data_IF_143316132734
#
_entry.id   IF_143316132734
#
_cell.length_a   1.000
_cell.length_b   1.000
_cell.length_c   1.000
_cell.angle_alpha   90.00
_cell.angle_beta   90.00
_cell.angle_gamma   90.00
#
_symmetry.space_group_name_H-M   'P 1'
#
loop_
_entity.id
_entity.type
_entity.pdbx_description
1 polymer ?
#
# COMPACT_ATOMS: atom_id res chain seq x y z
N UNK A 1 -9.14 24.78 1.29
CA UNK A 1 -9.47 23.52 2.21
C UNK A 1 -8.24 24.11 3.42
N UNK A 2 -7.42 24.62 3.09
CA UNK A 2 -6.13 24.47 4.19
C UNK A 2 -6.99 25.09 6.15
N UNK A 3 -7.88 26.21 5.90
CA UNK A 3 -8.54 26.73 6.72
C UNK A 3 -9.46 25.31 8.12
N UNK A 4 -9.56 24.03 7.42
CA UNK A 4 -10.46 22.97 7.66
C UNK A 4 -9.23 22.18 8.46
N UNK A 5 -7.69 22.28 8.13
CA UNK A 5 -6.50 21.66 8.80
C UNK A 5 -7.11 21.08 10.53
N UNK A 6 -7.56 22.88 11.05
CA UNK A 6 -7.58 22.43 12.58
C UNK A 6 -8.51 22.28 13.03
N UNK A 7 -9.95 22.04 12.29
CA UNK A 7 -10.94 21.31 12.68
C UNK A 7 -11.73 19.71 11.37
N UNK A 8 -10.90 19.11 11.50
CA UNK A 8 -11.08 18.22 9.89
C UNK A 8 -12.01 17.34 9.91
N UNK A 9 -12.47 17.20 10.92
CA UNK A 9 -14.41 16.69 11.33
C UNK A 9 -15.08 17.18 11.10
N UNK A 10 -15.37 18.57 10.71
CA UNK A 10 -16.36 19.10 10.05
C UNK A 10 -16.67 19.34 8.63
N UNK A 11 -15.55 18.12 7.93
CA UNK A 11 -15.91 17.72 6.69
C UNK A 11 -16.75 16.21 6.33
N UNK A 12 -16.72 16.00 7.53
CA UNK A 12 -17.50 14.15 7.78
C UNK A 12 -18.70 14.02 7.28
N UNK A 13 -19.42 14.93 7.41
CA UNK A 13 -20.84 14.84 6.52
C UNK A 13 -20.99 15.42 5.14
N UNK A 14 -20.23 15.79 4.61
CA UNK A 14 -19.62 16.42 3.16
C UNK A 14 -18.61 15.10 2.30
N UNK A 15 -17.96 14.63 3.23
CA UNK A 15 -17.22 13.29 2.64
C UNK A 15 -17.67 12.18 1.62
N UNK A 16 -18.62 11.71 1.61
CA UNK A 16 -19.38 10.71 0.83
C UNK A 16 -20.11 11.25 -0.54
N UNK A 17 -20.61 12.71 -0.37
CA UNK A 17 -20.96 13.07 -2.03
C UNK A 17 -19.66 13.89 -2.47
N UNK A 18 -19.04 14.42 -1.71
CA UNK A 18 -17.76 14.73 -2.99
C UNK A 18 -17.09 13.46 -3.28
N UNK A 19 -17.10 12.60 -2.23
CA UNK A 19 -16.37 11.69 -3.03
C UNK A 19 -17.08 10.45 -4.31
N UNK A 20 -18.62 10.61 -3.85
CA UNK A 20 -19.45 10.11 -5.31
C UNK A 20 -19.05 10.99 -6.59
N UNK A 21 -19.50 12.10 -6.26
CA UNK A 21 -19.38 13.42 -7.66
C UNK A 21 -17.90 13.30 -8.46
N UNK A 22 -16.66 12.76 -6.92
CA UNK A 22 -15.64 13.16 -8.10
C UNK A 22 -15.35 11.79 -8.97
N UNK A 23 -15.79 10.11 -8.12
CA UNK A 23 -15.23 9.07 -8.66
C UNK A 23 -16.67 8.94 -9.66
N UNK A 24 -17.94 9.42 -10.05
CA UNK A 24 -18.40 9.59 -11.09
C UNK A 24 -17.55 10.28 -12.04
N UNK A 25 -17.16 10.78 -11.98
CA UNK A 25 -16.54 11.88 -13.42
C UNK A 25 -15.10 10.68 -13.80
N UNK A 26 -14.34 10.07 -12.39
CA UNK A 26 -13.72 9.35 -12.87
C UNK A 26 -13.86 7.91 -13.44
N UNK A 27 -14.88 7.75 -13.37
CA UNK A 27 -15.42 6.27 -14.04
C UNK A 27 -15.91 6.26 -14.98
N UNK A 28 -16.96 7.66 -15.46
CA UNK A 28 -17.18 7.90 -16.93
C UNK A 28 -16.22 7.76 -18.96
N UNK A 29 -16.17 6.96 -18.94
CA UNK A 29 -15.52 6.89 -19.81
C UNK A 29 -15.26 7.63 -21.21
N UNK A 30 -16.34 8.57 -21.24
CA UNK A 30 -16.02 10.17 -21.87
C UNK A 30 -15.63 11.25 -21.33
N UNK A 31 -15.12 11.19 -20.19
CA UNK A 31 -14.34 12.09 -19.39
C UNK A 31 -12.99 12.30 -20.14
N UNK A 32 -12.37 13.76 -20.18
CA UNK A 32 -10.84 13.74 -20.63
C UNK A 32 -10.28 13.66 -19.63
N UNK A 33 -9.44 13.20 -20.35
CA UNK A 33 -8.07 12.87 -19.16
C UNK A 33 -7.84 13.96 -18.19
N UNK A 34 -7.37 15.07 -18.62
CA UNK A 34 -7.17 16.02 -17.40
C UNK A 34 -8.45 16.57 -16.91
N UNK A 35 -9.72 16.15 -17.33
CA UNK A 35 -10.51 16.26 -15.96
C UNK A 35 -10.74 15.38 -14.71
N UNK A 36 -10.42 14.02 -14.77
CA UNK A 36 -10.19 12.71 -14.33
C UNK A 36 -8.47 12.99 -13.73
N UNK A 37 -7.91 13.47 -13.83
CA UNK A 37 -6.45 13.98 -13.26
C UNK A 37 -6.39 15.41 -11.76
N UNK A 38 -7.56 16.07 -12.60
CA UNK A 38 -8.22 17.17 -11.65
C UNK A 38 -8.83 16.51 -10.60
N UNK A 39 -9.89 15.54 -11.05
CA UNK A 39 -10.82 14.74 -10.03
C UNK A 39 -9.95 14.30 -8.79
N UNK A 40 -9.20 13.69 -9.49
CA UNK A 40 -8.19 12.86 -8.19
C UNK A 40 -6.98 13.68 -7.67
N UNK A 41 -6.80 14.89 -8.32
CA UNK A 41 -5.86 16.24 -7.38
C UNK A 41 -7.27 16.45 -6.57
N UNK A 42 -8.44 16.71 -6.62
CA UNK A 42 -9.62 17.29 -5.29
C UNK A 42 -9.71 16.22 -4.06
N UNK A 43 -9.69 14.90 -4.69
CA UNK A 43 -10.07 13.66 -3.83
C UNK A 43 -8.58 13.59 -3.13
N UNK A 44 -7.42 13.98 -3.69
CA UNK A 44 -6.44 14.07 -2.86
C UNK A 44 -6.41 15.27 -1.53
N UNK A 45 -6.44 16.39 -2.20
CA UNK A 45 -7.22 17.08 -1.65
C UNK A 45 -8.14 17.12 -0.20
N UNK A 46 -9.04 16.79 -0.31
CA UNK A 46 -9.52 15.92 0.46
C UNK A 46 -8.83 15.00 1.65
N UNK A 47 -8.78 13.88 1.14
CA UNK A 47 -7.72 13.33 1.77
C UNK A 47 -6.64 13.73 2.88
N UNK A 48 -5.84 14.81 2.11
CA UNK A 48 -4.87 15.45 2.74
C UNK A 48 -5.70 16.15 4.27
N UNK A 49 -6.30 17.03 3.89
CA UNK A 49 -7.68 17.93 4.92
C UNK A 49 -7.78 16.36 6.39
N UNK A 50 -8.51 15.46 5.80
CA UNK A 50 -9.38 14.86 6.91
C UNK A 50 -8.53 13.73 7.03
N UNK A 51 -7.93 13.47 6.61
CA UNK A 51 -6.92 11.66 6.61
C UNK A 51 -7.11 11.30 5.76
N UNK A 52 -6.45 10.22 5.39
CA UNK A 52 -6.55 9.15 4.05
C UNK A 52 -7.52 8.13 4.53
N UNK A 53 -6.98 7.48 6.38
CA UNK A 53 -8.28 6.46 6.93
C UNK A 53 -9.15 6.35 6.79
N UNK A 54 -9.80 7.58 7.31
CA UNK A 54 -11.46 7.85 6.82
C UNK A 54 -11.99 7.50 5.93
N UNK A 55 -11.40 8.48 4.65
CA UNK A 55 -11.54 8.55 3.58
C UNK A 55 -11.45 7.25 2.65
N UNK A 56 -10.57 6.22 3.06
CA UNK A 56 -10.63 5.18 2.66
C UNK A 56 -11.58 4.21 2.74
N UNK A 57 -12.47 4.48 3.65
CA UNK A 57 -13.45 3.50 4.25
C UNK A 57 -14.68 3.66 2.81
N UNK A 58 -14.78 4.86 2.50
CA UNK A 58 -16.03 5.42 1.77
C UNK A 58 -15.62 5.20 0.43
N UNK A 59 -13.94 4.16 -0.46
CA UNK A 59 -14.12 4.44 -1.54
C UNK A 59 -14.93 2.55 -1.65
N UNK A 60 -15.29 2.71 -3.09
CA UNK A 60 -15.65 1.08 -3.62
C UNK A 60 -14.94 0.23 -3.20
N UNK A 61 -15.37 -1.05 -3.18
CA UNK A 61 -14.24 -2.19 -2.70
C UNK A 61 -15.48 -3.62 -3.24
N UNK A 62 -16.21 -3.53 -4.44
CA UNK A 62 -16.83 -4.43 -4.95
C UNK A 62 -15.60 -5.08 -5.67
N UNK A 63 -15.67 -6.45 -6.05
CA UNK A 63 -15.02 -7.22 -7.11
C UNK A 63 -14.70 -6.44 -8.69
N UNK A 64 -16.10 -5.55 -9.05
CA UNK A 64 -15.98 -5.41 -9.97
C UNK A 64 -15.46 -3.91 -9.82
N UNK A 65 -14.35 -3.63 -9.11
CA UNK A 65 -13.72 -2.53 -9.39
C UNK A 65 -12.65 -2.72 -9.35
N UNK A 66 -12.32 -3.82 -9.02
CA UNK A 66 -10.79 -4.16 -9.40
C UNK A 66 -9.89 -3.88 -10.42
N UNK A 67 -10.35 -4.82 -11.32
CA UNK A 67 -10.54 -4.78 -12.81
C UNK A 67 -9.98 -2.88 -13.88
N UNK A 68 -11.14 -2.73 -13.58
CA UNK A 68 -10.59 -1.19 -14.16
C UNK A 68 -9.89 -0.28 -12.83
N UNK A 69 -9.95 -0.01 -11.72
CA UNK A 69 -8.60 -0.19 -11.04
C UNK A 69 -7.41 -0.04 -11.59
N UNK A 70 -6.97 -1.46 -11.62
CA UNK A 70 -5.97 -1.83 -12.23
C UNK A 70 -5.50 -1.80 -14.07
N UNK A 71 -6.82 -0.77 -14.69
CA UNK A 71 -6.51 -0.69 -16.26
C UNK A 71 -6.63 0.92 -16.08
N UNK A 72 -6.83 1.67 -15.28
CA UNK A 72 -6.48 2.88 -14.95
C UNK A 72 -4.77 3.02 -14.95
N UNK A 73 -4.03 2.44 -14.09
CA UNK A 73 -2.68 1.74 -14.34
C UNK A 73 -2.00 2.09 -15.26
N UNK A 74 -2.62 1.36 -16.69
CA UNK A 74 -1.94 1.10 -17.48
C UNK A 74 -1.45 2.10 -18.13
N UNK A 75 -2.30 3.27 -18.10
CA UNK A 75 -2.27 4.81 -18.36
C UNK A 75 -1.51 5.42 -17.59
N UNK A 76 -0.87 4.88 -16.32
CA UNK A 76 0.18 6.04 -15.77
C UNK A 76 1.61 6.09 -15.90
N UNK A 77 2.52 6.82 -15.81
CA UNK A 77 3.83 7.12 -15.47
C UNK A 77 4.39 7.44 -14.51
N UNK A 78 4.88 6.56 -13.45
CA UNK A 78 5.56 6.56 -12.92
C UNK A 78 6.50 7.48 -12.09
N UNK A 79 7.42 8.19 -13.09
CA UNK A 79 8.11 9.06 -13.58
C UNK A 79 7.39 10.42 -14.01
N UNK A 80 6.07 10.57 -13.80
CA UNK A 80 5.76 11.82 -14.28
C UNK A 80 5.14 12.72 -13.34
N UNK A 81 5.80 13.85 -13.33
CA UNK A 81 5.32 14.62 -11.71
C UNK A 81 4.50 15.43 -11.78
N UNK A 82 3.73 15.40 -12.87
CA UNK A 82 2.33 15.83 -12.87
C UNK A 82 1.02 15.43 -12.41
N UNK A 83 1.33 14.47 -12.53
CA UNK A 83 -0.39 13.48 -11.83
C UNK A 83 0.39 12.48 -10.94
N UNK A 84 0.80 12.81 -10.00
CA UNK A 84 1.44 11.76 -8.78
C UNK A 84 -0.05 11.81 -7.63
N UNK A 85 -0.63 12.58 -7.70
CA UNK A 85 -1.78 12.76 -6.96
C UNK A 85 -3.29 11.50 -7.67
N UNK A 86 -2.75 11.30 -9.16
CA UNK A 86 -3.78 10.07 -9.61
C UNK A 86 -3.48 9.24 -8.97
N UNK A 87 -2.02 8.93 -8.81
CA UNK A 87 -1.03 7.78 -8.80
C UNK A 87 -1.41 7.20 -7.26
N UNK A 88 -1.31 8.33 -6.71
CA UNK A 88 -1.38 8.29 -4.91
C UNK A 88 -3.04 7.39 -4.88
N UNK A 89 -3.70 8.49 -5.18
CA UNK A 89 -5.48 7.98 -5.17
C UNK A 89 -5.72 6.63 -5.98
N UNK A 90 -5.06 6.23 -6.97
CA UNK A 90 -5.17 5.11 -7.64
C UNK A 90 -4.76 4.10 -6.45
N UNK A 91 -3.70 4.22 -6.01
CA UNK A 91 -2.74 2.81 -4.97
C UNK A 91 -3.67 2.76 -3.83
N UNK A 92 -4.36 4.16 -3.06
CA UNK A 92 -5.16 3.86 -1.88
C UNK A 92 -6.68 2.97 -2.81
N UNK A 93 -7.58 3.33 -3.80
CA UNK A 93 -8.21 2.61 -4.06
C UNK A 93 -7.84 1.06 -4.42
N UNK A 94 -6.98 1.21 -4.71
CA UNK A 94 -6.35 -0.68 -4.95
C UNK A 94 -6.53 -1.35 -3.81
N UNK A 95 -5.86 -0.17 -2.71
CA UNK A 95 -5.53 -0.72 -1.43
C UNK A 95 -6.86 -1.17 -1.01
N UNK A 96 -8.24 -0.89 -1.17
CA UNK A 96 -9.07 -1.13 -0.76
C UNK A 96 -10.19 -2.44 -1.26
N UNK A 97 -10.11 -1.74 -2.82
CA UNK A 97 -10.57 -3.02 -3.82
C UNK A 97 -10.00 -4.46 -3.42
N UNK A 98 -8.76 -4.28 -3.08
CA UNK A 98 -8.03 -5.70 -2.91
C UNK A 98 -8.32 -6.11 -1.50
N UNK A 99 -9.43 -5.60 -0.71
CA UNK A 99 -10.09 -6.47 0.38
C UNK A 99 -11.49 -7.24 0.35
N UNK A 100 -11.52 -7.27 -0.77
CA UNK A 100 -12.85 -7.97 -1.81
C UNK A 100 -12.70 -9.74 -0.44
N UNK A 101 -14.05 -10.58 -0.55
CA UNK A 101 -13.69 -11.66 0.35
C UNK A 101 -14.02 -12.74 -0.03
N UNK A 102 -13.20 -12.64 -1.44
CA UNK A 102 -12.75 -13.73 -2.51
C UNK A 102 -11.83 -13.80 -2.82
N UNK A 103 -11.28 -15.02 -3.30
CA UNK A 103 -10.20 -15.15 -3.78
C UNK A 103 -9.12 -14.92 -4.68
N UNK A 104 -8.12 -14.52 -4.98
CA UNK A 104 -7.60 -13.95 -6.28
C UNK A 104 -7.34 -14.59 -7.13
N UNK A 105 -7.22 -15.69 -7.09
CA UNK A 105 -7.51 -16.54 -8.13
C UNK A 105 -8.67 -16.91 -8.98
N UNK A 106 -9.37 -16.78 -8.49
CA UNK A 106 -10.72 -16.69 -8.91
C UNK A 106 -11.31 -15.56 -10.07
N UNK A 107 -10.14 -14.39 -10.27
CA UNK A 107 -10.45 -13.60 -11.02
C UNK A 107 -9.72 -13.83 -12.17
N UNK A 108 -8.53 -14.58 -12.28
CA UNK A 108 -7.47 -14.76 -13.11
C UNK A 108 -8.29 -15.52 -14.34
N UNK A 109 -9.75 -15.98 -14.49
CA UNK A 109 -10.78 -16.99 -15.09
C UNK A 109 -10.94 -16.59 -16.87
N UNK A 110 -10.98 -14.93 -16.75
CA UNK A 110 -11.36 -14.36 -18.16
C UNK A 110 -9.87 -13.99 -18.90
N UNK A 111 -9.24 -14.46 -18.63
CA UNK A 111 -7.84 -14.04 -19.84
C UNK A 111 -7.87 -14.90 -21.07
N UNK A 112 -8.28 -14.23 -21.85
CA UNK A 112 -8.27 -14.25 -23.25
C UNK A 112 -7.20 -14.81 -23.98
N UNK A 113 -6.87 -16.15 -24.06
CA UNK A 113 -5.64 -16.48 -24.64
C UNK A 113 -4.97 -15.83 -26.27
N UNK A 114 -3.95 -15.04 -26.11
CA UNK A 114 -3.48 -15.06 -27.52
C UNK A 114 -2.10 -16.20 -27.44
N UNK A 115 -1.47 -16.59 -28.26
CA UNK A 115 -0.60 -17.90 -28.04
C UNK A 115 1.02 -17.10 -27.92
N UNK A 116 2.23 -17.01 -26.82
CA UNK A 116 2.93 -16.70 -26.87
C UNK A 116 3.46 -15.46 -25.70
N UNK A 117 1.85 -14.72 -25.00
CA UNK A 117 2.18 -14.13 -24.20
C UNK A 117 2.38 -15.03 -22.45
N UNK A 118 3.68 -14.58 -21.64
CA UNK A 118 3.46 -14.90 -20.53
C UNK A 118 2.40 -14.61 -19.27
N UNK A 119 1.53 -15.42 -19.08
CA UNK A 119 0.60 -14.76 -18.22
C UNK A 119 1.00 -14.54 -16.89
N UNK A 120 0.55 -12.95 -16.47
CA UNK A 120 0.71 -12.51 -15.58
C UNK A 120 -0.49 -12.42 -14.77
N UNK A 121 -0.64 -13.03 -13.88
CA UNK A 121 -1.57 -12.96 -12.56
C UNK A 121 -2.49 -11.98 -12.10
N UNK A 122 -3.68 -11.88 -11.77
CA UNK A 122 -3.72 -10.85 -10.98
C UNK A 122 -2.87 -10.13 -9.56
N UNK A 123 -2.66 -10.97 -8.83
CA UNK A 123 -2.26 -10.33 -7.91
C UNK A 123 -0.04 -10.46 -8.39
N UNK A 124 0.01 -11.32 -9.34
CA UNK A 124 1.71 -10.39 -10.24
C UNK A 124 1.50 -9.23 -10.46
N UNK A 125 0.28 -8.80 -11.19
CA UNK A 125 0.20 -7.44 -11.58
C UNK A 125 0.13 -6.55 -10.88
N UNK A 126 -0.72 -6.21 -9.66
CA UNK A 126 -1.06 -5.87 -8.33
C UNK A 126 0.67 -5.94 -7.56
N UNK A 127 1.27 -7.14 -7.57
CA UNK A 127 2.43 -6.70 -7.05
C UNK A 127 3.86 -5.70 -7.47
N UNK A 128 3.42 -5.91 -9.13
CA UNK A 128 4.35 -5.08 -10.34
C UNK A 128 4.36 -3.95 -10.20
N UNK A 129 2.83 -3.25 -9.90
CA UNK A 129 2.63 -1.80 -9.59
C UNK A 129 2.88 -1.72 -8.12
N UNK A 130 2.69 -2.41 -7.00
CA UNK A 130 3.19 -1.83 -5.89
C UNK A 130 4.74 -1.69 -5.91
N UNK A 131 5.88 -2.40 -5.71
CA UNK A 131 6.72 -2.48 -6.27
C UNK A 131 7.18 -1.17 -7.05
N UNK A 132 7.07 -1.03 -8.34
CA UNK A 132 7.37 -0.07 -9.45
C UNK A 132 6.71 1.53 -8.25
N UNK A 133 5.91 1.54 -7.80
CA UNK A 133 5.69 2.49 -7.09
C UNK A 133 6.13 3.02 -5.29
N UNK A 134 6.73 1.57 -4.73
CA UNK A 134 7.56 1.65 -3.84
C UNK A 134 8.93 2.50 -4.03
N UNK A 135 9.31 2.14 -5.29
CA UNK A 135 10.83 3.20 -5.17
C UNK A 135 10.44 4.84 -6.23
N UNK A 136 9.20 5.10 -6.16
CA UNK A 136 9.65 6.71 -6.47
C UNK A 136 9.42 7.93 -5.63
N UNK A 137 10.06 8.86 -6.12
CA UNK A 137 10.47 9.96 -5.05
C UNK A 137 9.30 10.55 -4.64
N UNK A 138 7.68 10.44 -4.98
CA UNK A 138 6.71 11.21 -4.70
C UNK A 138 5.50 10.51 -3.78
N UNK A 139 4.67 10.95 -3.35
CA UNK A 139 4.06 10.56 -2.38
C UNK A 139 2.91 9.05 -2.53
N UNK A 140 3.06 8.78 -3.93
CA UNK A 140 2.57 7.77 -4.08
C UNK A 140 3.19 6.13 -3.47
N UNK A 141 4.30 6.59 -3.71
CA UNK A 141 5.50 5.52 -2.45
C UNK A 141 4.56 5.14 -1.12
N UNK A 142 4.27 6.38 -0.30
CA UNK A 142 3.54 5.92 0.81
C UNK A 142 2.08 5.14 0.74
N UNK A 143 1.09 5.58 -0.70
CA UNK A 143 -0.14 4.67 -0.91
C UNK A 143 0.57 3.47 -1.07
N UNK A 144 1.88 3.05 -1.75
CA UNK A 144 2.16 2.16 -2.43
C UNK A 144 2.25 0.88 -1.29
N UNK A 145 2.71 1.28 -0.45
CA UNK A 145 2.90 0.75 1.27
C UNK A 145 1.79 0.11 1.86
N UNK A 146 1.05 1.42 1.79
CA UNK A 146 -0.52 0.79 2.25
C UNK A 146 -1.19 -0.37 1.55
N UNK A 147 -0.93 -0.28 0.28
CA UNK A 147 -1.71 -1.00 -0.84
C UNK A 147 -0.60 -2.63 -0.38
N UNK A 148 0.24 -2.52 -0.47
CA UNK A 148 1.10 -4.16 -0.30
C UNK A 148 1.00 -4.32 0.93
N UNK A 149 1.26 -3.80 2.04
CA UNK A 149 0.66 -4.27 3.20
C UNK A 149 -0.47 -4.59 3.68
N UNK A 150 -1.42 -4.50 2.99
CA UNK A 150 -2.85 -5.07 3.22
C UNK A 150 -2.96 -6.55 2.32
N UNK A 151 -2.44 -6.25 1.04
CA UNK A 151 -2.51 -7.60 -0.15
C UNK A 151 -1.84 -8.37 0.06
N UNK A 152 -0.80 -8.04 0.57
CA UNK A 152 0.34 -9.58 0.65
C UNK A 152 -0.08 -10.24 2.30
N UNK A 153 -1.15 -9.87 3.20
CA UNK A 153 -1.60 -10.34 4.75
C UNK A 153 -2.27 -10.98 4.42
N UNK A 154 -3.24 -10.71 3.38
CA UNK A 154 -4.81 -11.38 3.12
C UNK A 154 -3.77 -13.34 2.98
N UNK A 155 -4.80 -14.20 3.25
CA UNK A 155 -4.80 -15.43 3.48
C UNK A 155 -4.41 -15.98 2.12
N UNK A 156 -4.93 -15.85 1.11
CA UNK A 156 -5.07 -16.45 -0.30
C UNK A 156 -4.03 -15.94 -0.87
N UNK A 157 -3.50 -14.53 -0.63
CA UNK A 157 -2.20 -14.02 -1.37
C UNK A 157 -0.73 -13.77 -0.62
N UNK A 158 -1.07 -14.02 1.04
CA UNK A 158 0.48 -14.52 1.90
C UNK A 158 1.23 -15.77 1.50
N UNK A 159 -0.30 -17.00 1.14
CA UNK A 159 0.32 -17.93 0.76
C UNK A 159 1.23 -18.24 -0.27
N UNK A 160 1.16 -17.11 -1.25
CA UNK A 160 1.23 -17.64 -2.71
C UNK A 160 2.68 -15.94 -3.30
N UNK A 161 2.49 -15.17 -2.26
CA UNK A 161 3.67 -14.42 -2.36
C UNK A 161 4.23 -13.19 -1.19
N UNK A 162 3.56 -13.68 -0.06
CA UNK A 162 4.69 -13.05 1.16
C UNK A 162 5.88 -13.06 0.88
N UNK A 163 6.31 -14.48 0.61
CA UNK A 163 7.76 -15.08 0.87
C UNK A 163 8.71 -14.17 -0.17
N UNK A 164 7.87 -14.30 -1.67
CA UNK A 164 8.79 -13.20 -2.68
C UNK A 164 8.38 -11.90 -2.50
N UNK A 165 7.69 -11.55 -2.14
CA UNK A 165 7.67 -9.51 -1.88
C UNK A 165 8.64 -9.13 -0.66
N UNK A 166 8.90 -10.24 0.46
CA UNK A 166 9.94 -9.97 1.26
C UNK A 166 11.24 -10.33 0.82
N UNK A 167 11.79 -11.05 0.03
CA UNK A 167 12.66 -11.42 -0.67
C UNK A 167 13.19 -10.24 -1.39
N UNK A 168 12.29 -9.95 -2.62
CA UNK A 168 12.43 -8.81 -2.70
C UNK A 168 12.48 -7.08 -2.17
N UNK A 169 11.67 -7.38 -0.86
CA UNK A 169 12.04 -6.05 -0.16
C UNK A 169 13.46 -5.82 0.74
N UNK A 170 14.18 -7.52 0.68
CA UNK A 170 15.62 -7.62 1.59
C UNK A 170 16.48 -7.00 0.51
N UNK A 171 16.35 -7.82 -0.94
CA UNK A 171 17.28 -7.34 -1.99
C UNK A 171 17.17 -6.10 -2.03
N UNK A 172 16.13 -5.55 -2.47
CA UNK A 172 16.13 -3.98 -2.66
C UNK A 172 16.88 -2.98 -1.16
N UNK A 173 16.68 -3.71 -0.11
CA UNK A 173 17.31 -3.04 1.30
C UNK A 173 19.13 -3.15 0.51
N UNK A 174 19.72 -4.31 0.41
CA UNK A 174 20.74 -4.80 0.28
C UNK A 174 21.54 -3.89 -0.81
N UNK A 175 20.84 -3.47 -1.99
CA UNK A 175 21.55 -2.94 -3.04
C UNK A 175 21.24 -1.36 -2.75
N UNK A 176 20.54 -0.84 -2.15
CA UNK A 176 19.84 0.07 -1.50
C UNK A 176 21.22 1.02 -0.77
N UNK A 177 22.03 2.07 -0.88
CA UNK A 177 22.40 2.98 -0.33
C UNK A 177 22.08 4.57 0.35
N UNK A 178 22.09 4.86 1.41
CA UNK A 178 21.66 5.74 2.33
C UNK A 178 22.63 7.10 1.85
N UNK A 179 23.68 6.99 1.10
CA UNK A 179 24.78 7.96 0.26
C UNK A 179 24.15 8.28 -0.74
N UNK A 180 23.18 7.91 -1.45
CA UNK A 180 22.17 8.32 -2.94
C UNK A 180 21.05 8.48 -3.10
N UNK A 181 20.87 9.38 -3.49
CA UNK A 181 19.29 9.88 -3.70
C UNK A 181 18.28 9.01 -3.96
N UNK A 182 18.74 7.83 -4.91
CA UNK A 182 17.74 6.80 -5.45
C UNK A 182 17.97 5.93 -4.57
N UNK A 183 19.08 5.27 -3.41
CA UNK A 183 19.18 4.47 -2.38
C UNK A 183 18.22 5.12 -1.31
N UNK A 184 18.14 6.19 -0.83
CA UNK A 184 17.19 6.97 0.04
C UNK A 184 15.91 6.41 -0.44
N UNK A 185 15.48 6.77 -1.64
CA UNK A 185 14.31 6.37 -2.21
C UNK A 185 13.63 5.22 -1.88
N UNK A 186 14.86 4.45 -2.57
CA UNK A 186 14.18 3.04 -2.28
C UNK A 186 13.97 2.24 -0.99
N UNK A 187 14.78 2.58 -0.11
CA UNK A 187 14.71 2.46 1.32
C UNK A 187 13.66 2.88 2.12
N UNK A 188 13.48 4.12 1.79
CA UNK A 188 12.34 4.40 2.56
C UNK A 188 11.18 3.89 2.10
N UNK A 189 10.69 3.59 0.40
CA UNK A 189 9.14 2.64 1.01
C UNK A 189 9.53 1.41 0.90
N UNK A 190 10.43 0.84 1.23
CA UNK A 190 10.70 -0.65 1.09
C UNK A 190 10.66 -0.73 2.92
N UNK A 191 10.83 0.16 3.89
CA UNK A 191 11.03 -0.06 5.18
C UNK A 191 9.92 0.56 5.51
N UNK A 192 8.97 1.36 5.06
CA UNK A 192 7.62 1.95 4.73
C UNK A 192 6.59 0.95 4.92
N UNK A 193 6.59 -0.26 4.06
CA UNK A 193 6.28 -1.37 3.50
C UNK A 193 6.24 -2.62 4.37
N UNK A 194 7.67 -2.86 4.53
CA UNK A 194 7.81 -3.83 5.95
C UNK A 194 7.40 -3.31 7.47
N UNK A 195 7.48 -2.00 7.88
CA UNK A 195 7.03 -2.06 8.87
C UNK A 195 5.47 -1.90 8.76
N UNK A 196 4.71 -1.52 7.89
CA UNK A 196 3.10 -1.33 7.77
C UNK A 196 3.02 -2.92 7.28
N UNK A 197 3.50 -4.09 6.91
CA UNK A 197 3.14 -5.78 6.73
C UNK A 197 3.45 -5.97 8.42
N UNK A 198 4.75 -5.74 9.02
CA UNK A 198 4.92 -6.46 10.50
C UNK A 198 3.83 -5.59 11.04
N UNK A 199 2.77 -4.64 11.42
CA UNK A 199 1.86 -3.69 11.83
C UNK A 199 0.60 -4.87 11.55
N UNK A 200 0.37 -4.98 10.18
CA UNK A 200 -0.45 -5.64 9.93
C UNK A 200 -1.06 -7.10 9.66
N UNK A 201 -0.44 -7.80 9.45
CA UNK A 201 -0.01 -9.12 9.21
C UNK A 201 -0.11 -9.98 11.17
N UNK A 202 -0.58 -11.61 10.63
CA UNK A 202 -0.66 -11.67 12.09
C UNK A 202 0.76 -12.19 12.54
N UNK A 203 1.22 -12.38 13.70
CA UNK A 203 2.12 -12.52 14.58
C UNK A 203 2.53 -14.00 13.82
N UNK A 204 1.54 -15.11 13.59
CA UNK A 204 1.98 -16.70 13.51
C UNK A 204 2.58 -16.16 11.81
N UNK A 205 2.27 -15.76 11.02
CA UNK A 205 2.49 -15.33 9.61
C UNK A 205 3.82 -14.68 9.07
N UNK A 206 3.71 -13.76 9.92
CA UNK A 206 4.89 -12.77 10.03
C UNK A 206 6.46 -13.26 10.84
N UNK A 207 6.21 -14.30 11.87
CA UNK A 207 7.58 -15.02 12.51
C UNK A 207 8.18 -15.17 12.13
N UNK A 208 8.03 -16.28 11.09
CA UNK A 208 9.33 -16.81 10.38
C UNK A 208 10.07 -16.20 9.64
N UNK A 209 9.76 -14.86 8.99
CA UNK A 209 10.72 -14.22 8.39
C UNK A 209 11.57 -12.88 9.35
N UNK A 210 10.99 -12.50 10.41
CA UNK A 210 11.01 -11.62 11.75
C UNK A 210 12.52 -11.74 11.48
N UNK A 211 13.29 -12.39 11.81
CA UNK A 211 14.55 -12.72 12.38
C UNK A 211 15.69 -12.44 10.82
N UNK A 212 14.96 -12.79 9.51
CA UNK A 212 16.30 -12.45 8.55
C UNK A 212 15.79 -10.61 7.90
N UNK A 213 14.16 -10.34 8.52
CA UNK A 213 14.08 -9.02 8.20
C UNK A 213 15.29 -8.05 9.38
N UNK A 214 14.87 -8.55 10.52
CA UNK A 214 15.58 -8.01 11.61
C UNK A 214 17.57 -7.68 11.21
N UNK A 215 17.96 -9.04 11.12
CA UNK A 215 19.19 -8.83 10.38
C UNK A 215 19.65 -8.25 9.52
N UNK A 216 18.87 -8.01 8.52
CA UNK A 216 18.39 -6.84 7.48
C UNK A 216 18.71 -5.79 7.90
N UNK A 217 17.83 -5.31 8.24
CA UNK A 217 17.98 -3.74 8.69
C UNK A 217 18.82 -3.63 10.02
N UNK A 218 19.56 -4.53 10.90
CA UNK A 218 20.74 -3.85 11.22
C UNK A 218 22.16 -3.78 10.53
N UNK A 219 22.07 -4.61 8.87
CA UNK A 219 23.00 -4.51 8.25
C UNK A 219 22.95 -3.36 7.76
N UNK A 220 21.62 -2.64 7.53
CA UNK A 220 21.54 -1.32 6.99
C UNK A 220 22.20 -0.30 7.14
N UNK A 221 22.76 -0.37 8.86
CA UNK A 221 23.17 0.66 9.65
C UNK A 221 22.67 2.08 9.70
N UNK A 222 20.75 1.66 9.21
CA UNK A 222 20.09 3.18 9.74
C UNK A 222 20.91 4.02 10.60
N UNK A 223 21.40 3.77 11.86
CA UNK A 223 21.40 4.92 12.77
C UNK A 223 22.76 6.01 12.16
N UNK A 224 23.56 5.72 11.31
CA UNK A 224 24.85 6.22 10.77
C UNK A 224 24.06 6.67 9.91
N UNK A 225 22.54 7.08 9.53
CA UNK A 225 22.53 7.71 8.16
C UNK A 225 22.10 9.46 8.73
N UNK A 226 22.60 10.04 7.78
CA UNK A 226 22.00 11.49 8.01
C UNK A 226 20.64 12.12 7.94
N UNK A 227 19.76 11.31 7.37
CA UNK A 227 18.52 10.85 6.60
C UNK A 227 17.29 10.89 7.89
N UNK A 228 17.17 11.55 8.37
CA UNK A 228 15.86 11.55 9.91
C UNK A 228 14.42 10.77 9.62
N UNK A 229 14.17 10.36 8.57
CA UNK A 229 12.99 9.87 8.36
C UNK A 229 13.57 8.38 8.04
N UNK A 230 14.70 7.73 7.67
CA UNK A 230 14.98 6.14 7.55
C UNK A 230 15.38 5.71 8.79
N UNK A 231 16.21 6.97 9.81
CA UNK A 231 16.17 6.28 11.09
C UNK A 231 15.00 5.93 11.83
N UNK A 232 13.91 6.73 11.84
CA UNK A 232 12.44 7.33 12.17
C UNK A 232 12.09 6.08 11.93
N UNK A 233 12.33 5.20 10.42
CA UNK A 233 11.45 4.31 9.67
C UNK A 233 12.22 3.35 10.74
N UNK A 234 13.47 2.72 10.54
CA UNK A 234 14.23 1.97 11.18
C UNK A 234 14.02 1.54 12.20
N UNK A 235 13.72 2.42 13.49
CA UNK A 235 13.34 2.21 14.92
C UNK A 235 12.07 1.86 14.78
N UNK A 236 10.98 2.33 14.20
CA UNK A 236 9.91 1.62 13.60
C UNK A 236 9.50 0.40 13.10
N UNK A 237 10.73 0.10 12.55
CA UNK A 237 9.84 -1.75 12.14
C UNK A 237 11.23 -2.41 13.07
N UNK A 238 11.90 -1.95 13.82
CA UNK A 238 12.54 -2.53 14.55
C UNK A 238 11.37 -3.29 16.09
N UNK A 239 10.87 -1.96 16.33
CA UNK A 239 9.90 -2.26 17.23
C UNK A 239 8.63 -3.34 16.62
N UNK A 240 8.23 -3.17 15.58
CA UNK A 240 7.28 -4.43 15.35
C UNK A 240 7.99 -5.21 15.43
N UNK A 241 9.46 -5.47 14.45
CA UNK A 241 9.73 -6.84 15.31
C UNK A 241 10.09 -7.32 16.26
N UNK A 242 10.23 -6.48 17.28
CA UNK A 242 10.47 -6.69 18.52
C UNK A 242 9.23 -7.57 19.35
N UNK A 243 7.99 -6.57 18.71
CA UNK A 243 6.50 -7.31 19.18
C UNK A 243 5.66 -8.85 18.71
N UNK A 244 6.68 -8.82 17.75
CA UNK A 244 5.91 -10.30 16.62
C UNK A 244 7.25 -11.26 17.22
N UNK A 245 8.21 -11.30 18.10
CA UNK A 245 9.19 -11.69 19.07
C UNK A 245 8.07 -12.04 19.77
N UNK A 246 7.68 -11.21 20.61
CA UNK A 246 7.14 -11.68 22.23
C UNK A 246 5.85 -12.16 21.77
N UNK A 247 5.59 -13.55 22.89
CA UNK A 247 4.36 -14.16 22.77
C UNK A 247 3.09 -13.27 23.20
N UNK A 248 2.11 -13.31 22.73
CA UNK A 248 0.75 -12.70 23.29
C UNK A 248 0.44 -13.21 24.43
N UNK A 249 0.25 -12.19 25.69
CA UNK A 249 -0.17 -12.47 26.87
C UNK A 249 -1.23 -12.37 26.63
N UNK A 250 -1.84 -14.09 26.45
CA UNK A 250 -4.11 -14.06 27.08
C UNK A 250 -3.95 -13.80 28.30
N UNK A 251 -4.71 -12.65 28.66
CA UNK A 251 -5.32 -12.38 29.74
C UNK A 251 -6.02 -13.27 30.45
N UNK A 252 -6.20 -13.61 31.17
CA UNK A 252 -6.64 -15.00 32.28
C UNK A 252 -8.39 -14.46 32.45
N UNK A 253 -8.88 -13.38 31.99
CA UNK A 253 -10.55 -13.50 32.28
C UNK A 253 -11.00 -13.67 30.76
N UNK A 254 -10.30 -14.38 29.40
CA UNK A 254 -10.21 -14.82 28.40
C UNK A 254 -10.43 -16.15 28.35
N UNK A 255 -10.32 -16.99 29.41
CA UNK A 255 -10.35 -18.29 29.68
C UNK A 255 -11.32 -19.13 30.72
N UNK A 256 -12.43 -17.65 30.93
CA UNK A 256 -13.08 -18.13 31.73
C UNK A 256 -14.92 -18.98 30.69
N UNK A 257 -14.74 -18.75 29.73
CA UNK A 257 -16.06 -18.80 28.88
C UNK A 257 -16.26 -20.18 28.29
N UNK A 258 -15.43 -21.10 28.74
CA UNK A 258 -15.88 -22.49 28.10
C UNK A 258 -15.66 -23.74 29.31
N UNK A 259 -15.95 -23.32 30.42
CA UNK A 259 -16.61 -24.37 32.11
C UNK A 259 -17.79 -24.80 31.94
#
# INVERSE_FOLDING_TARGET
MDKYQEQPHLLDPHLEWMMNLLLGIVQDQTSPADLVHLAFKFLYIITKVRGYKTFLRLFPHEVADVQPVLDMFTHQNPRDHETWETRYMLLLWLSVACLIPFDFSRLDGNLVTQPGQTRVSIMDRILQIAESYLVVSDKARDAAAVLVSKFVTRPDVKEKKMAGFLDWSLCTLAQSSFQTIEGVIAMDGTLQALAQIFKHGKREDCLPYAATVLQRLDACRLPNSSQTLLRKLGVKLAQRLGLTFLKPRLAQWRLVDWA
#
